data_IF_609592797599
#
_entry.id   IF_609592797599
#
_cell.length_a   1.000
_cell.length_b   1.000
_cell.length_c   1.000
_cell.angle_alpha   90.00
_cell.angle_beta   90.00
_cell.angle_gamma   90.00
#
_symmetry.space_group_name_H-M   'P 1'
#
loop_
_entity.id
_entity.type
_entity.pdbx_description
1 polymer ?
#
# COMPACT_ATOMS: atom_id res chain seq x y z
N UNK A 1 5.27 -14.63 9.24
CA UNK A 1 6.22 -14.82 7.83
C UNK A 1 5.48 -14.55 6.67
N UNK A 2 5.41 -13.33 6.03
CA UNK A 2 4.72 -12.95 4.60
C UNK A 2 5.76 -13.46 3.95
N UNK A 3 5.91 -15.04 3.20
CA UNK A 3 6.48 -15.92 2.28
C UNK A 3 5.71 -15.48 0.87
N UNK A 4 6.34 -14.51 0.06
CA UNK A 4 6.25 -14.46 -1.18
C UNK A 4 7.01 -15.50 -1.95
N UNK A 5 6.75 -16.39 -1.02
CA UNK A 5 7.46 -17.73 -2.34
C UNK A 5 6.67 -17.94 -3.68
N UNK A 6 7.61 -17.80 -4.61
CA UNK A 6 7.07 -18.26 -6.09
C UNK A 6 6.48 -17.50 -6.98
N UNK A 7 6.27 -15.57 -6.56
CA UNK A 7 5.59 -14.86 -7.51
C UNK A 7 6.84 -13.81 -8.27
N UNK A 8 7.10 -14.35 -9.50
CA UNK A 8 7.90 -13.52 -10.20
C UNK A 8 6.82 -12.13 -10.60
N UNK A 9 5.90 -12.03 -10.34
CA UNK A 9 5.01 -10.28 -10.48
C UNK A 9 5.76 -9.70 -9.37
N UNK A 10 5.89 -8.43 -9.82
CA UNK A 10 6.12 -7.02 -9.19
C UNK A 10 4.62 -6.98 -8.21
N UNK A 11 5.08 -6.21 -7.07
CA UNK A 11 4.07 -5.60 -5.87
C UNK A 11 4.11 -4.69 -6.00
N UNK A 12 2.51 -3.11 -6.27
CA UNK A 12 2.99 -1.93 -5.25
C UNK A 12 2.60 -2.30 -3.75
N UNK A 13 3.24 -1.47 -3.42
CA UNK A 13 3.69 -1.23 -2.33
C UNK A 13 3.47 0.83 -1.41
N UNK A 14 2.23 1.07 -1.04
CA UNK A 14 1.47 2.06 -0.72
C UNK A 14 1.73 1.97 0.71
N UNK A 15 2.47 3.19 1.15
CA UNK A 15 2.50 3.58 2.16
C UNK A 15 1.29 5.26 2.25
N UNK A 16 0.43 5.11 3.26
CA UNK A 16 -0.50 5.72 3.85
C UNK A 16 -0.31 6.22 5.03
N UNK A 17 0.36 7.76 4.94
CA UNK A 17 0.28 8.33 5.86
C UNK A 17 -0.39 9.89 5.70
N UNK A 18 -0.87 10.24 7.63
CA UNK A 18 -1.61 11.32 7.47
C UNK A 18 -1.25 12.68 6.98
N UNK A 19 -0.51 12.56 5.69
CA UNK A 19 -0.07 14.08 5.19
C UNK A 19 0.26 13.91 3.46
N UNK A 20 1.11 12.54 3.40
CA UNK A 20 1.25 11.88 2.13
C UNK A 20 0.69 10.12 2.03
N UNK A 21 1.07 10.05 0.90
CA UNK A 21 0.24 8.74 0.14
C UNK A 21 1.63 8.66 -0.84
N UNK A 22 2.70 7.67 -0.67
CA UNK A 22 3.75 6.80 -1.74
C UNK A 22 3.27 6.10 -1.97
N UNK A 23 3.73 5.72 -3.45
CA UNK A 23 3.07 4.36 -3.88
C UNK A 23 4.96 4.44 -4.61
N UNK A 24 4.95 2.79 -4.48
CA UNK A 24 6.23 2.25 -5.36
C UNK A 24 6.18 0.72 -6.15
N UNK A 25 6.19 0.75 -7.21
CA UNK A 25 6.23 -0.69 -7.86
C UNK A 25 7.78 -1.92 -7.76
N UNK A 26 7.31 -2.88 -6.78
CA UNK A 26 8.91 -3.20 -6.50
C UNK A 26 8.42 -4.83 -7.06
N UNK A 27 10.12 -5.28 -7.48
CA UNK A 27 9.73 -5.98 -8.34
C UNK A 27 10.17 -7.03 -7.07
N UNK A 28 10.31 -8.72 -7.82
CA UNK A 28 10.18 -10.21 -7.12
C UNK A 28 11.86 -10.17 -6.21
N UNK A 29 12.70 -9.13 -6.77
CA UNK A 29 14.32 -9.09 -6.07
C UNK A 29 14.18 -7.97 -4.93
N UNK A 30 13.51 -7.54 -4.87
CA UNK A 30 13.25 -5.99 -3.93
C UNK A 30 13.92 -4.87 -4.68
N UNK A 31 13.63 -4.71 -5.84
CA UNK A 31 14.22 -3.76 -6.49
C UNK A 31 13.05 -3.23 -6.80
N UNK A 32 13.18 -1.30 -6.82
CA UNK A 32 12.28 -0.67 -6.87
C UNK A 32 12.27 0.52 -7.79
N UNK A 33 10.97 -0.17 -9.38
CA UNK A 33 11.12 0.04 -10.43
C UNK A 33 10.82 1.39 -10.92
N UNK A 34 9.76 1.91 -10.19
CA UNK A 34 8.56 3.15 -10.10
C UNK A 34 8.23 3.50 -8.94
N UNK A 35 8.64 5.05 -8.83
CA UNK A 35 7.91 5.69 -7.41
C UNK A 35 6.44 6.77 -7.56
N UNK A 36 5.83 7.11 -7.29
CA UNK A 36 5.30 8.55 -7.10
C UNK A 36 4.91 8.98 -6.15
N UNK A 37 4.37 9.69 -5.59
CA UNK A 37 3.69 10.25 -4.23
C UNK A 37 2.75 11.73 -4.46
N UNK A 38 1.17 11.63 -3.59
CA UNK A 38 0.47 12.71 -3.61
C UNK A 38 0.43 13.08 -1.97
N UNK A 39 -0.04 14.21 -1.69
CA UNK A 39 -0.57 14.72 -0.51
C UNK A 39 -2.01 13.93 -0.27
N UNK A 40 -2.01 13.33 1.06
CA UNK A 40 -3.08 12.27 1.40
C UNK A 40 -4.19 13.19 1.40
N UNK A 41 -4.09 14.49 1.95
CA UNK A 41 -5.56 15.60 2.15
C UNK A 41 -6.77 14.82 2.87
N UNK A 42 -6.43 14.55 3.79
CA UNK A 42 -7.15 13.24 4.89
C UNK A 42 -8.54 14.11 5.10
N UNK A 43 -8.61 15.62 5.38
CA UNK A 43 -9.88 16.15 5.34
C UNK A 43 -11.00 16.65 4.63
N UNK A 44 -10.36 15.93 3.24
CA UNK A 44 -11.40 15.68 1.99
C UNK A 44 -12.04 14.24 2.07
N UNK A 45 -12.45 13.41 3.24
CA UNK A 45 -12.59 12.25 3.66
C UNK A 45 -12.14 11.04 3.38
N UNK A 46 -12.66 10.24 3.60
CA UNK A 46 -12.13 8.75 3.53
C UNK A 46 -12.16 8.06 1.90
N UNK A 47 -13.50 8.57 1.52
CA UNK A 47 -13.61 7.84 0.25
C UNK A 47 -12.68 9.06 -1.00
N UNK A 48 -12.34 10.30 -0.98
CA UNK A 48 -11.08 10.99 -1.57
C UNK A 48 -9.87 10.61 -1.38
N UNK A 49 -9.23 10.21 -0.33
CA UNK A 49 -8.38 9.23 0.23
C UNK A 49 -7.93 8.20 -0.66
N UNK A 50 -9.02 7.39 -0.85
CA UNK A 50 -9.26 5.94 -1.49
C UNK A 50 -9.12 6.11 -2.61
N UNK A 51 -9.58 7.06 -3.46
CA UNK A 51 -9.69 7.53 -5.04
C UNK A 51 -7.95 8.10 -4.96
N UNK A 52 -7.57 9.03 -4.40
CA UNK A 52 -5.81 9.05 -4.62
C UNK A 52 -5.15 7.95 -4.40
N UNK A 53 -5.59 6.71 -3.99
CA UNK A 53 -4.71 5.34 -3.93
C UNK A 53 -4.75 4.92 -5.28
N UNK A 54 -5.71 4.72 -5.46
CA UNK A 54 -6.49 4.04 -6.81
C UNK A 54 -5.86 4.90 -7.52
N UNK A 55 -5.38 6.10 -7.59
CA UNK A 55 -5.13 6.88 -8.89
C UNK A 55 -3.78 6.54 -9.32
N UNK A 56 -3.31 6.71 -8.14
CA UNK A 56 -1.50 6.51 -7.97
C UNK A 56 -0.77 5.41 -8.34
N UNK A 57 -1.98 4.11 -7.97
CA UNK A 57 -1.27 2.81 -8.85
C UNK A 57 -1.82 2.74 -10.00
N UNK A 58 -2.91 3.39 -10.59
CA UNK A 58 -3.30 3.40 -12.04
C UNK A 58 -2.36 4.25 -13.03
N UNK A 59 -1.18 5.53 -12.09
CA UNK A 59 -0.36 6.24 -12.61
C UNK A 59 0.65 5.79 -12.83
N UNK A 60 1.28 4.86 -11.78
CA UNK A 60 2.40 3.77 -11.51
C UNK A 60 2.27 3.09 -12.72
N UNK A 61 1.34 2.07 -12.62
CA UNK A 61 0.99 1.01 -13.94
C UNK A 61 0.91 1.32 -15.24
N UNK A 62 0.18 2.93 -15.91
CA UNK A 62 0.47 3.80 -16.91
C UNK A 62 1.58 3.91 -17.13
N UNK A 63 2.80 4.42 -16.35
CA UNK A 63 4.20 5.14 -16.22
C UNK A 63 5.20 3.92 -16.60
N UNK A 64 4.63 2.76 -16.23
CA UNK A 64 5.51 1.54 -16.58
C UNK A 64 5.03 0.59 -18.00
N UNK A 65 4.31 1.41 -18.39
CA UNK A 65 3.40 0.19 -19.47
C UNK A 65 2.75 -0.89 -19.37
N UNK A 66 2.32 -1.20 -18.09
CA UNK A 66 2.12 -1.91 -17.26
C UNK A 66 0.73 -2.17 -17.09
N UNK A 67 0.11 -3.69 -17.09
CA UNK A 67 -1.41 -3.85 -17.00
C UNK A 67 -1.80 -4.51 -15.42
N UNK A 68 -2.51 -3.96 -14.79
CA UNK A 68 -2.88 -4.42 -13.52
C UNK A 68 -3.21 -6.08 -13.04
N UNK A 69 -3.26 -6.79 -13.94
CA UNK A 69 -3.25 -8.19 -13.80
C UNK A 69 -1.55 -8.55 -13.91
N UNK A 70 -0.75 -7.78 -14.08
CA UNK A 70 0.88 -8.14 -14.50
C UNK A 70 1.14 -7.78 -12.76
N UNK A 71 0.37 -7.45 -11.90
CA UNK A 71 0.85 -6.86 -10.23
C UNK A 71 0.59 -8.57 -9.60
N UNK A 72 1.44 -8.98 -8.79
CA UNK A 72 1.21 -10.09 -7.96
C UNK A 72 -0.31 -9.61 -6.77
N UNK A 73 0.50 -8.35 -6.01
CA UNK A 73 -0.95 -7.81 -5.27
C UNK A 73 -0.10 -6.30 -5.02
N UNK A 74 -1.29 -5.60 -4.70
CA UNK A 74 -1.02 -4.23 -3.61
C UNK A 74 -1.06 -4.67 -2.33
N UNK A 75 -0.01 -3.81 -1.71
CA UNK A 75 0.08 -4.04 -0.38
C UNK A 75 0.06 -2.41 0.26
N UNK A 76 -0.79 -2.50 1.58
CA UNK A 76 -1.06 -1.02 1.90
C UNK A 76 -0.82 -1.00 3.31
N UNK A 77 0.56 0.00 3.65
CA UNK A 77 0.95 0.25 5.17
C UNK A 77 0.26 1.14 5.45
N UNK A 78 -0.38 1.41 6.43
CA UNK A 78 -1.15 2.73 6.89
C UNK A 78 -1.05 2.65 8.64
N UNK A 79 -0.97 4.15 9.08
CA UNK A 79 -0.61 4.35 10.64
C UNK A 79 -2.13 3.93 11.43
N UNK A 80 -2.20 3.37 12.38
CA UNK A 80 -2.98 3.11 13.02
C UNK A 80 -3.53 1.56 13.93
N UNK A 81 -4.46 1.82 14.42
CA UNK A 81 -5.01 0.22 14.65
C UNK A 81 -5.69 -0.43 13.39
N UNK A 82 -4.95 -1.17 13.11
CA UNK A 82 -5.35 -2.29 11.97
C UNK A 82 -5.31 -3.75 12.24
N UNK A 83 -6.38 -4.07 11.70
CA UNK A 83 -7.03 -5.49 11.84
C UNK A 83 -6.88 -6.13 10.10
N UNK A 84 -4.92 -6.68 10.21
CA UNK A 84 -4.90 -7.30 8.90
C UNK A 84 -5.46 -8.50 8.40
N UNK A 85 -6.07 -9.28 8.99
CA UNK A 85 -7.05 -10.20 8.92
C UNK A 85 -8.45 -10.17 8.36
N UNK A 86 -8.95 -8.94 8.93
CA UNK A 86 -10.15 -8.57 7.65
C UNK A 86 -10.06 -7.32 6.62
N UNK A 87 -8.54 -6.70 6.99
CA UNK A 87 -8.16 -5.98 6.49
C UNK A 87 -8.86 -4.13 6.33
N UNK A 88 -8.92 -4.25 7.56
CA UNK A 88 -10.00 -3.00 8.64
C UNK A 88 -9.10 -1.92 8.77
N UNK A 89 -8.83 -1.07 9.00
CA UNK A 89 -8.05 0.04 9.84
C UNK A 89 -9.87 0.45 10.37
N UNK A 90 -9.35 -0.12 12.00
CA UNK A 90 -10.20 -0.12 13.36
C UNK A 90 -10.02 1.26 13.46
N UNK A 91 -9.05 2.27 13.85
CA UNK A 91 -8.65 3.00 14.09
C UNK A 91 -7.71 3.80 13.36
N UNK A 92 -7.35 5.65 13.06
CA UNK A 92 -6.24 5.88 12.78
C UNK A 92 -5.80 7.43 13.58
N UNK A 93 -5.14 7.50 13.82
CA UNK A 93 -5.05 8.91 15.10
C UNK A 93 -4.63 10.02 13.91
N UNK A 94 -3.49 9.42 12.68
CA UNK A 94 -2.97 10.52 11.85
C UNK A 94 -4.28 10.82 10.75
N UNK A 95 -5.59 10.11 10.44
CA UNK A 95 -6.45 10.56 9.88
C UNK A 95 -7.81 10.51 10.04
N UNK A 96 -8.69 11.96 10.15
CA UNK A 96 -9.24 12.43 10.66
C UNK A 96 -10.74 11.68 10.10
N UNK A 97 -11.68 11.15 10.62
CA UNK A 97 -12.83 10.52 10.41
C UNK A 97 -12.35 8.58 10.19
N UNK A 98 -11.46 8.04 10.43
CA UNK A 98 -10.82 6.85 9.81
C UNK A 98 -11.42 6.07 10.63
N UNK A 99 -12.40 5.37 10.87
CA UNK A 99 -13.01 4.15 12.32
C UNK A 99 -13.85 3.10 11.08
N UNK A 100 -13.28 2.07 11.89
CA UNK A 100 -13.86 0.95 11.12
C UNK A 100 -13.98 1.04 9.36
N UNK A 101 -12.83 1.10 9.08
CA UNK A 101 -12.76 1.27 7.05
C UNK A 101 -12.11 0.12 6.12
N UNK A 102 -13.47 -0.82 5.82
CA UNK A 102 -12.03 -2.08 5.20
C UNK A 102 -11.38 -1.59 4.14
N UNK A 103 -10.64 -1.19 4.32
CA UNK A 103 -9.66 -0.09 3.43
C UNK A 103 -9.01 -1.22 2.54
N UNK A 104 -9.03 -2.47 2.80
CA UNK A 104 -8.53 -3.82 2.26
C UNK A 104 -9.33 -3.69 0.66
N UNK A 105 -11.00 -4.16 1.50
CA UNK A 105 -12.31 -4.42 0.63
C UNK A 105 -12.48 -3.18 -0.46
N UNK A 106 -12.17 -2.25 -0.11
CA UNK A 106 -12.60 -0.67 -1.50
C UNK A 106 -11.42 -0.82 -1.96
N UNK A 107 -9.84 -0.82 -2.02
CA UNK A 107 -9.06 -0.57 -3.01
C UNK A 107 -9.15 -1.76 -3.93
N UNK A 108 -9.54 -3.24 -3.32
CA UNK A 108 -9.66 -4.70 -4.03
C UNK A 108 -10.92 -4.33 -5.21
N UNK A 109 -12.18 -3.89 -4.75
CA UNK A 109 -12.99 -3.85 -5.47
C UNK A 109 -12.84 -2.62 -7.04
N UNK A 110 -12.00 -1.46 -6.43
CA UNK A 110 -12.39 -0.96 -7.76
C UNK A 110 -10.69 -1.10 -8.60
N UNK A 111 -9.51 -2.01 -8.02
CA UNK A 111 -8.63 -2.10 -8.91
C UNK A 111 -8.54 -3.72 -9.52
N UNK A 112 -9.49 -4.37 -9.02
CA UNK A 112 -9.48 -5.97 -9.01
C UNK A 112 -8.26 -6.75 -9.12
N UNK A 113 -7.36 -6.46 -8.46
CA UNK A 113 -6.26 -6.76 -7.65
C UNK A 113 -6.04 -7.24 -6.55
N UNK A 114 -5.46 -8.72 -5.97
CA UNK A 114 -5.39 -9.19 -4.55
C UNK A 114 -4.61 -7.57 -3.75
N UNK A 115 -5.31 -7.29 -2.76
CA UNK A 115 -4.44 -6.10 -1.86
C UNK A 115 -4.57 -7.02 -0.61
N UNK A 116 -3.39 -6.43 0.26
CA UNK A 116 -3.41 -6.40 1.46
C UNK A 116 -3.14 -4.99 2.47
N UNK A 117 -3.19 -5.37 4.05
CA UNK A 117 -3.02 -4.33 4.79
C UNK A 117 -2.60 -4.82 5.79
N UNK A 118 -1.43 -3.70 5.80
CA UNK A 118 -0.31 -4.04 7.09
C UNK A 118 0.22 -2.57 7.79
N UNK A 119 0.16 -3.28 9.28
CA UNK A 119 0.98 -2.14 10.12
C UNK A 119 1.82 -1.33 9.82
N UNK A 120 2.25 -0.19 10.04
CA UNK A 120 3.27 0.65 9.23
C UNK A 120 4.26 0.09 9.71
N UNK A 121 4.48 -0.18 11.31
CA UNK A 121 5.59 -0.89 12.00
C UNK A 121 6.46 -2.42 11.60
N UNK A 122 5.00 -2.85 11.17
CA UNK A 122 5.72 -4.17 10.32
C UNK A 122 5.87 -3.78 9.13
N UNK A 123 5.32 -3.00 8.31
CA UNK A 123 6.12 -2.66 6.89
C UNK A 123 7.27 -2.20 6.87
N UNK A 124 7.71 -1.44 7.97
CA UNK A 124 9.24 -0.53 8.22
C UNK A 124 10.06 -1.94 8.62
N UNK A 125 9.54 -2.91 9.69
CA UNK A 125 10.64 -3.70 10.21
C UNK A 125 10.71 -4.90 8.70
N UNK A 126 9.79 -5.15 8.02
CA UNK A 126 10.05 -5.93 7.29
C UNK A 126 10.98 -4.89 5.73
N UNK A 127 10.78 -3.99 5.69
CA UNK A 127 11.61 -2.83 5.29
C UNK A 127 12.75 -3.12 5.29
N UNK A 128 13.54 -2.59 6.76
CA UNK A 128 14.86 -2.75 7.18
C UNK A 128 15.49 -4.24 7.08
N UNK A 129 14.36 -5.14 7.14
CA UNK A 129 15.33 -6.73 6.94
C UNK A 129 15.45 -6.86 5.65
N UNK A 130 15.07 -6.67 4.76
CA UNK A 130 15.26 -6.63 3.39
C UNK A 130 15.80 -5.57 2.67
N UNK A 131 15.74 -4.80 2.47
CA UNK A 131 16.53 -3.29 2.19
C UNK A 131 17.02 -2.13 2.95
N UNK A 132 17.39 -2.55 4.33
CA UNK A 132 17.94 -1.97 5.29
C UNK A 132 19.60 -2.50 5.55
N UNK A 133 20.37 -1.75 5.39
CA UNK A 133 21.97 -2.01 5.42
C UNK A 133 21.58 -2.31 7.27
N UNK A 134 21.35 -3.41 7.65
CA UNK A 134 21.73 -4.04 8.79
C UNK A 134 22.69 -4.90 8.80
N UNK A 135 23.73 -4.06 8.02
CA UNK A 135 25.13 -4.62 8.56
C UNK A 135 25.36 -3.28 9.97
N UNK A 136 25.02 -3.83 11.14
CA UNK A 136 25.04 -3.45 12.30
C UNK A 136 24.43 -4.15 13.32
#
# INVERSE_FOLDING_TARGET
MMKVDGCSLPVIAVDLGGTKIAAGIVSARCEILAREYCPTLAADGVEAVIERIVSAVGRLVSQQGMDLSQLCCISIAACGAIDSETGVIVFSPNLPGWCDIPLRGMVRERLGVKTLLINDANAAAWGEHHLGVGRG
#
